data_IF_780367609001
#
_entry.id   IF_780367609001
#
_cell.length_a   1.000
_cell.length_b   1.000
_cell.length_c   1.000
_cell.angle_alpha   90.00
_cell.angle_beta   90.00
_cell.angle_gamma   90.00
#
_symmetry.space_group_name_H-M   'P 1'
#
loop_
_entity.id
_entity.type
_entity.pdbx_description
1 polymer ?
#
# COMPACT_ATOMS: atom_id res chain seq x y z
N UNK A 1 35.06 -11.78 29.24
CA UNK A 1 33.91 -12.22 28.38
C UNK A 1 33.84 -11.34 27.68
N UNK A 2 34.75 -11.57 26.05
CA UNK A 2 35.02 -10.20 24.91
C UNK A 2 34.18 -9.96 24.57
N UNK A 3 33.14 -9.55 24.34
CA UNK A 3 31.70 -8.98 23.27
C UNK A 3 32.47 -9.55 22.06
N UNK A 4 31.07 -9.92 20.91
CA UNK A 4 31.70 -10.11 19.59
C UNK A 4 31.71 -8.69 19.07
N UNK A 5 33.28 -8.48 18.84
CA UNK A 5 33.10 -7.30 18.06
C UNK A 5 32.40 -7.77 16.63
N UNK A 6 31.08 -6.57 16.08
CA UNK A 6 30.84 -7.10 14.83
C UNK A 6 31.47 -6.58 13.78
N UNK A 7 31.74 -7.01 12.82
CA UNK A 7 32.72 -6.31 12.36
C UNK A 7 31.71 -4.98 11.37
N UNK A 8 32.16 -3.67 11.13
CA UNK A 8 31.68 -2.52 10.30
C UNK A 8 30.97 -2.86 8.87
N UNK A 9 31.42 -3.47 8.30
CA UNK A 9 31.05 -4.31 7.50
C UNK A 9 29.72 -4.82 6.97
N UNK A 10 29.58 -6.05 8.09
CA UNK A 10 28.27 -6.44 8.55
C UNK A 10 27.62 -6.01 9.32
N UNK A 11 27.50 -4.72 10.07
CA UNK A 11 26.78 -4.03 10.22
C UNK A 11 26.35 -2.92 9.25
N UNK A 12 27.24 -2.21 8.75
CA UNK A 12 26.76 -2.00 7.39
C UNK A 12 25.69 -2.63 6.54
N UNK A 13 26.23 -3.64 5.99
CA UNK A 13 24.91 -4.47 5.21
C UNK A 13 23.73 -4.56 5.71
N UNK A 14 23.92 -5.14 7.14
CA UNK A 14 22.15 -5.45 8.12
C UNK A 14 21.63 -3.91 7.69
N UNK A 15 22.10 -3.16 8.03
CA UNK A 15 21.38 -1.63 8.31
C UNK A 15 20.55 -1.06 6.46
N UNK A 16 21.79 -1.51 5.34
CA UNK A 16 21.12 -1.35 4.09
C UNK A 16 20.23 -2.60 3.60
N UNK A 17 20.38 -3.59 4.04
CA UNK A 17 19.27 -4.37 3.91
C UNK A 17 17.49 -3.98 5.03
N UNK A 18 17.63 -3.27 5.78
CA UNK A 18 16.29 -3.14 6.67
C UNK A 18 15.94 -2.21 5.70
N UNK A 19 16.77 -1.36 5.07
CA UNK A 19 16.54 0.35 4.99
C UNK A 19 16.01 -0.44 3.00
N UNK A 20 16.55 -1.59 2.79
CA UNK A 20 15.78 -1.77 1.23
C UNK A 20 14.27 -2.58 1.55
N UNK A 21 14.46 -3.45 2.58
CA UNK A 21 12.88 -3.96 2.67
C UNK A 21 11.86 -2.62 3.37
N UNK A 22 12.13 -1.82 4.10
CA UNK A 22 11.24 -0.46 4.25
C UNK A 22 10.99 -0.36 3.65
N UNK A 23 12.08 0.20 2.24
CA UNK A 23 11.56 1.06 1.00
C UNK A 23 10.79 0.32 0.21
N UNK A 24 10.89 -1.10 -0.15
CA UNK A 24 10.04 -1.80 -0.92
C UNK A 24 8.65 -2.22 -0.28
N UNK A 25 8.38 -2.07 1.48
CA UNK A 25 7.04 -2.10 2.12
C UNK A 25 6.40 -0.60 2.31
N UNK A 26 7.22 0.64 2.01
CA UNK A 26 6.34 1.62 1.26
C UNK A 26 6.14 1.95 0.02
N UNK A 27 7.10 1.56 -0.55
CA UNK A 27 7.20 1.60 -2.04
C UNK A 27 5.58 0.78 -2.61
N UNK A 28 5.75 -0.57 -2.24
CA UNK A 28 4.44 -1.33 -2.60
C UNK A 28 3.16 -0.50 -1.95
N UNK A 29 3.42 -0.15 -0.50
CA UNK A 29 1.77 0.28 0.07
C UNK A 29 1.54 2.12 -0.65
N UNK A 30 2.49 2.68 -0.95
CA UNK A 30 1.90 3.80 -2.02
C UNK A 30 1.34 3.11 -3.69
N UNK A 31 2.50 2.43 -3.93
CA UNK A 31 1.58 1.93 -5.62
C UNK A 31 0.33 1.19 -5.38
N UNK A 32 0.47 0.16 -4.15
CA UNK A 32 -1.03 -0.13 -4.31
C UNK A 32 -2.23 1.07 -3.78
N UNK A 33 -1.83 1.86 -2.84
CA UNK A 33 -2.89 2.52 -2.28
C UNK A 33 -3.31 3.40 -3.30
N UNK A 34 -2.29 3.85 -4.05
CA UNK A 34 -2.44 4.81 -6.01
C UNK A 34 -3.36 3.97 -6.27
N UNK A 35 -3.45 2.86 -7.13
CA UNK A 35 -4.11 2.39 -8.00
C UNK A 35 -5.21 1.52 -7.31
N UNK A 36 -5.46 1.47 -5.85
CA UNK A 36 -7.07 1.05 -5.13
C UNK A 36 -7.56 2.53 -6.03
N UNK A 37 -6.75 3.50 -4.72
CA UNK A 37 -7.83 4.99 -4.85
C UNK A 37 -8.27 5.67 -6.45
N UNK A 38 -7.24 5.01 -7.31
CA UNK A 38 -7.39 5.26 -8.39
C UNK A 38 -8.96 4.50 -9.56
N UNK A 39 -8.87 3.20 -9.09
CA UNK A 39 -9.86 2.62 -8.87
C UNK A 39 -11.21 3.01 -8.69
N UNK A 40 -11.56 3.46 -6.62
CA UNK A 40 -12.24 3.88 -6.83
C UNK A 40 -12.69 5.23 -7.39
N UNK A 41 -11.56 6.22 -7.52
CA UNK A 41 -12.13 7.56 -7.98
C UNK A 41 -12.61 7.30 -9.60
N UNK A 42 -11.90 6.66 -10.22
CA UNK A 42 -12.46 5.99 -11.44
C UNK A 42 -14.15 5.62 -11.67
N UNK A 43 -14.31 4.59 -10.29
CA UNK A 43 -15.74 3.93 -10.78
C UNK A 43 -16.65 4.59 -9.63
N UNK A 44 -16.34 5.81 -8.22
CA UNK A 44 -16.82 6.11 -7.65
C UNK A 44 -16.65 8.13 -7.67
N UNK A 45 -15.61 8.21 -8.29
CA UNK A 45 -15.43 9.55 -8.38
C UNK A 45 -14.62 9.90 -6.75
N UNK A 46 -14.69 9.23 -5.83
CA UNK A 46 -13.61 9.24 -4.41
C UNK A 46 -12.31 8.63 -4.27
N UNK A 47 -11.78 8.99 -3.28
CA UNK A 47 -11.06 8.02 -2.73
C UNK A 47 -11.17 6.91 -1.94
N UNK A 48 -10.61 5.76 -1.84
CA UNK A 48 -10.99 5.01 -1.13
C UNK A 48 -10.71 5.10 0.41
N UNK A 49 -10.18 5.90 0.51
CA UNK A 49 -9.87 6.37 1.98
C UNK A 49 -10.83 7.51 2.64
N UNK A 50 -11.28 8.24 1.82
CA UNK A 50 -12.40 9.57 2.15
C UNK A 50 -13.46 8.27 2.04
N UNK A 51 -14.22 7.50 1.22
CA UNK A 51 -15.07 6.63 0.81
C UNK A 51 -15.47 5.76 2.11
N UNK A 52 -16.66 5.98 3.23
CA UNK A 52 -17.45 4.96 4.21
C UNK A 52 -18.10 3.80 3.84
N UNK A 53 -17.79 2.67 4.08
CA UNK A 53 -18.27 1.65 3.53
C UNK A 53 -19.19 1.10 3.24
N UNK A 54 -20.22 2.32 3.76
CA UNK A 54 -21.62 2.04 2.61
C UNK A 54 -22.05 3.23 1.50
N UNK A 55 -20.61 3.73 1.37
CA UNK A 55 -20.99 4.88 0.23
C UNK A 55 -20.22 3.94 -0.95
N UNK A 56 -19.53 3.05 -0.72
CA UNK A 56 -18.65 2.38 -0.99
C UNK A 56 -19.53 0.85 -2.09
N UNK A 57 -20.43 -0.10 -0.71
CA UNK A 57 -21.20 -0.40 -1.28
C UNK A 57 -22.15 0.24 -2.65
N UNK A 58 -22.59 0.97 -2.17
CA UNK A 58 -23.88 1.76 -2.39
C UNK A 58 -23.57 2.18 -4.57
N UNK A 59 -21.88 2.94 -4.38
CA UNK A 59 -21.42 2.60 -5.75
C UNK A 59 -20.84 1.25 -6.10
N UNK A 60 -20.84 0.49 -5.44
CA UNK A 60 -20.35 -0.85 -6.34
C UNK A 60 -21.63 -1.67 -6.84
N UNK A 61 -22.81 -1.37 -6.46
CA UNK A 61 -24.23 -1.75 -6.69
C UNK A 61 -24.63 -0.86 -7.90
N UNK A 62 -24.77 0.17 -7.74
CA UNK A 62 -24.88 0.84 -9.54
C UNK A 62 -24.11 0.53 -10.44
N UNK A 63 -22.96 0.21 -10.44
CA UNK A 63 -22.08 -0.29 -11.15
C UNK A 63 -22.39 -1.54 -11.84
N UNK A 64 -23.02 -2.41 -11.01
CA UNK A 64 -23.48 -3.88 -10.96
C UNK A 64 -24.51 -3.60 -11.92
N UNK A 65 -25.64 -2.56 -11.78
CA UNK A 65 -27.01 -2.48 -12.18
C UNK A 65 -26.09 -2.18 -14.18
N UNK A 66 -25.46 -0.80 -13.69
CA UNK A 66 -24.86 -0.45 -15.29
C UNK A 66 -24.04 -1.80 -16.20
N UNK A 67 -23.25 -2.81 -15.84
CA UNK A 67 -23.00 -3.36 -16.35
C UNK A 67 -23.44 -4.64 -16.34
N UNK A 68 -24.94 -4.46 -15.82
CA UNK A 68 -25.49 -5.72 -15.81
C UNK A 68 -27.39 -5.47 -17.12
N UNK A 69 -27.07 -4.62 -17.78
CA UNK A 69 -27.58 -4.31 -19.34
C UNK A 69 -27.05 -4.23 -20.93
#
# INVERSE_FOLDING_TARGET
MSEPETDPITRFNTIVKVAAILALLLGGYNLWSFFNSSRYQALCGASYWELNRAQLDSCLDQKRELEGK
#
